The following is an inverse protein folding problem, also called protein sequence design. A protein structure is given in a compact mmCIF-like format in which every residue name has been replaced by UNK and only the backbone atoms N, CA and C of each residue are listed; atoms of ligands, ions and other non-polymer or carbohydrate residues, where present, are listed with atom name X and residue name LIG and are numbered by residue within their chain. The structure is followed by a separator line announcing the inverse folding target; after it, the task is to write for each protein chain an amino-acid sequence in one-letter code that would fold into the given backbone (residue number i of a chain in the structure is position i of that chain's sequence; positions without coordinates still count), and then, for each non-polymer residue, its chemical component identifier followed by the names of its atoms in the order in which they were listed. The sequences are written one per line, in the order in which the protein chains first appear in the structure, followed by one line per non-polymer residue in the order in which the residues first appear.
data_IF_413664214869
#
_entry.id   IF_413664214869
#
_cell.length_a   1.000
_cell.length_b   1.000
_cell.length_c   1.000
_cell.angle_alpha   90.00
_cell.angle_beta   90.00
_cell.angle_gamma   90.00
#
_symmetry.space_group_name_H-M   'P 1'
#
loop_
_entity.id
_entity.type
_entity.pdbx_description
1 polymer ?
#
# COMPACT_ATOMS: atom_id res chain seq x y z
N UNK A 1 -49.16 54.97 5.67
CA UNK A 1 -47.95 54.81 5.11
C UNK A 1 -46.70 53.61 6.00
N UNK A 2 -47.69 53.00 7.01
CA UNK A 2 -47.22 51.80 7.32
C UNK A 2 -47.35 50.24 6.85
N UNK A 3 -48.55 50.52 5.68
CA UNK A 3 -48.30 49.42 5.13
C UNK A 3 -47.81 48.95 4.00
N UNK A 4 -47.07 50.20 3.54
CA UNK A 4 -46.12 50.15 2.73
C UNK A 4 -44.65 49.76 2.91
N UNK A 5 -44.33 50.49 4.49
CA UNK A 5 -43.33 50.02 4.98
C UNK A 5 -43.00 48.74 5.48
N UNK A 6 -43.39 48.12 6.09
CA UNK A 6 -44.32 46.87 5.93
C UNK A 6 -44.18 45.61 4.76
N UNK A 7 -44.54 45.83 2.99
CA UNK A 7 -44.73 45.30 1.98
C UNK A 7 -42.47 45.69 1.72
N UNK A 8 -42.19 46.77 1.97
CA UNK A 8 -40.75 47.16 1.24
C UNK A 8 -39.69 46.09 2.24
N UNK A 9 -40.36 45.99 3.44
CA UNK A 9 -39.61 44.90 4.48
C UNK A 9 -39.35 43.46 4.09
N UNK A 10 -40.73 43.24 3.78
CA UNK A 10 -40.71 41.80 3.59
C UNK A 10 -40.22 41.50 2.12
N UNK A 11 -40.12 42.15 1.08
CA UNK A 11 -39.58 42.61 -0.38
C UNK A 11 -38.15 42.71 -0.01
N UNK A 12 -37.39 43.15 0.77
CA UNK A 12 -36.34 43.02 1.19
C UNK A 12 -35.45 42.06 1.52
N UNK A 13 -36.16 41.48 3.01
CA UNK A 13 -36.15 40.07 3.59
C UNK A 13 -36.30 39.16 2.66
N UNK A 14 -37.09 38.30 1.28
CA UNK A 14 -36.82 37.71 0.63
C UNK A 14 -35.81 38.18 -0.67
N UNK A 15 -35.79 39.22 -1.02
CA UNK A 15 -34.42 39.47 -1.53
C UNK A 15 -33.00 38.71 -1.26
N UNK A 16 -32.85 39.52 0.16
CA UNK A 16 -31.62 38.89 1.06
C UNK A 16 -31.27 37.52 0.99
N UNK A 17 -32.85 36.96 1.49
CA UNK A 17 -32.43 35.29 1.07
C UNK A 17 -32.46 35.01 -0.11
N UNK A 18 -32.61 35.31 -1.08
CA UNK A 18 -32.54 34.94 -2.53
C UNK A 18 -31.28 35.02 -3.21
N UNK A 19 -30.62 36.22 -2.53
CA UNK A 19 -29.05 36.61 -2.35
C UNK A 19 -28.17 35.47 -2.42
N UNK A 20 -28.39 35.14 -0.82
CA UNK A 20 -27.83 34.16 0.27
C UNK A 20 -27.74 32.94 -0.15
N UNK A 21 -29.10 32.51 -0.87
CA UNK A 21 -28.91 31.01 -1.47
C UNK A 21 -28.37 30.99 -2.45
N UNK A 22 -28.64 31.91 -3.55
CA UNK A 22 -27.32 32.13 -4.80
C UNK A 22 -25.81 31.92 -4.42
N UNK A 23 -25.64 32.60 -3.47
CA UNK A 23 -24.25 32.89 -3.01
C UNK A 23 -24.00 31.41 -2.39
N UNK A 24 -24.41 31.14 -1.52
CA UNK A 24 -24.49 29.29 -1.55
C UNK A 24 -24.69 28.05 -2.61
N UNK A 25 -25.30 28.59 -3.63
CA UNK A 25 -25.38 27.81 -4.75
C UNK A 25 -23.81 27.64 -5.31
N UNK A 26 -23.43 29.07 -5.49
CA UNK A 26 -21.99 30.02 -6.29
C UNK A 26 -20.89 29.21 -5.24
N UNK A 27 -20.64 29.58 -4.35
CA UNK A 27 -20.04 28.54 -3.30
C UNK A 27 -19.78 27.22 -3.45
N UNK A 28 -20.88 26.69 -3.34
CA UNK A 28 -20.78 25.02 -3.98
C UNK A 28 -20.32 24.39 -5.28
N UNK A 29 -20.86 25.26 -5.81
CA UNK A 29 -20.68 25.09 -7.31
C UNK A 29 -19.12 25.35 -8.12
N UNK A 30 -18.36 26.23 -6.57
CA UNK A 30 -16.88 27.00 -6.83
C UNK A 30 -16.47 25.48 -6.07
N UNK A 31 -16.71 25.11 -4.96
CA UNK A 31 -16.08 24.09 -4.06
C UNK A 31 -16.09 23.06 -4.76
N UNK A 32 -16.89 22.14 -5.81
CA UNK A 32 -16.54 21.27 -6.94
C UNK A 32 -15.74 21.88 -8.06
N UNK A 33 -15.71 22.90 -8.50
CA UNK A 33 -15.02 23.42 -9.37
C UNK A 33 -13.82 23.48 -8.79
N UNK A 34 -13.36 23.92 -7.77
CA UNK A 34 -11.77 23.74 -6.63
C UNK A 34 -11.57 22.17 -6.60
N UNK A 35 -12.51 21.39 -6.40
CA UNK A 35 -11.85 19.86 -6.51
C UNK A 35 -12.00 19.19 -7.19
N UNK A 36 -12.60 19.50 -8.64
CA UNK A 36 -12.09 19.47 -9.81
C UNK A 36 -10.46 19.78 -10.29
N UNK A 37 -10.53 21.12 -10.14
CA UNK A 37 -9.30 22.21 -10.81
C UNK A 37 -8.11 22.01 -9.52
N UNK A 38 -8.19 21.16 -8.68
CA UNK A 38 -6.97 21.08 -7.57
C UNK A 38 -6.40 19.77 -8.39
N UNK A 39 -7.42 18.62 -8.70
CA UNK A 39 -6.61 17.26 -9.44
C UNK A 39 -5.86 17.37 -10.01
N UNK A 40 -5.69 18.35 -10.64
CA UNK A 40 -4.87 18.33 -12.70
C UNK A 40 -3.13 19.22 -11.99
N UNK A 41 -3.13 19.57 -10.75
CA UNK A 41 -1.66 20.43 -10.56
C UNK A 41 -1.10 20.87 -9.48
N UNK A 42 -2.22 21.83 -8.53
CA UNK A 42 -2.01 21.90 -7.04
C UNK A 42 -2.17 21.17 -5.90
N UNK A 43 -3.07 19.93 -6.26
CA UNK A 43 -3.02 19.10 -5.02
C UNK A 43 -1.40 18.17 -4.82
N UNK A 44 -0.76 18.76 -5.92
CA UNK A 44 0.28 17.46 -5.91
C UNK A 44 1.32 18.49 -5.00
N UNK A 45 1.61 19.38 -5.08
CA UNK A 45 2.16 20.03 -4.74
C UNK A 45 2.44 20.16 -2.93
N UNK A 46 0.76 20.18 -2.78
CA UNK A 46 0.77 20.45 -1.33
C UNK A 46 0.53 19.00 -0.68
N UNK A 47 0.64 17.80 -1.36
CA UNK A 47 0.67 16.72 -1.00
C UNK A 47 2.12 16.19 -0.97
N UNK A 48 2.97 16.38 -2.19
CA UNK A 48 4.69 16.53 -2.04
C UNK A 48 4.77 17.11 -1.25
N UNK A 49 4.42 18.11 -0.19
CA UNK A 49 5.08 19.36 0.63
C UNK A 49 4.26 17.96 1.87
N UNK A 50 3.47 17.52 2.03
CA UNK A 50 3.15 16.63 3.52
C UNK A 50 3.52 15.60 3.29
N UNK A 51 3.90 14.71 1.87
CA UNK A 51 4.80 13.71 2.22
C UNK A 51 6.33 14.30 2.91
N UNK A 52 6.75 14.70 1.91
CA UNK A 52 8.09 15.62 2.40
C UNK A 52 8.45 15.72 3.69
N UNK A 53 7.26 16.47 4.45
CA UNK A 53 7.28 16.69 6.13
C UNK A 53 7.11 15.53 6.65
N UNK A 54 6.15 14.59 6.20
CA UNK A 54 5.37 13.49 7.03
C UNK A 54 6.66 11.98 7.11
N UNK A 55 7.54 12.32 6.00
CA UNK A 55 8.55 11.14 6.15
C UNK A 55 9.55 11.66 7.07
N UNK A 56 9.55 10.75 8.38
CA UNK A 56 10.70 11.08 9.32
C UNK A 56 12.55 10.62 7.77
N UNK A 57 13.18 11.66 8.04
CA UNK A 57 14.11 11.28 6.96
C UNK A 57 15.61 10.57 8.28
N UNK A 58 15.05 9.55 9.34
CA UNK A 58 16.10 9.19 9.88
C UNK A 58 16.94 8.34 9.94
N UNK A 59 16.96 7.82 8.40
CA UNK A 59 17.87 6.85 7.63
C UNK A 59 17.98 6.89 6.33
N UNK A 60 19.27 7.65 5.54
CA UNK A 60 19.35 8.04 4.23
C UNK A 60 19.46 6.68 3.68
N UNK A 61 19.96 5.60 4.19
CA UNK A 61 20.32 3.84 3.64
C UNK A 61 18.82 3.29 3.31
N UNK A 62 17.51 3.90 4.14
CA UNK A 62 16.40 3.53 4.38
C UNK A 62 15.40 4.39 3.06
N UNK A 63 15.48 4.36 2.26
CA UNK A 63 14.94 5.62 1.35
C UNK A 63 13.70 4.94 0.59
N UNK A 64 12.56 4.10 1.12
CA UNK A 64 11.66 3.14 0.80
C UNK A 64 10.69 4.06 0.01
N UNK A 65 10.92 5.49 0.45
CA UNK A 65 10.11 6.03 -0.15
C UNK A 65 10.37 6.99 -1.94
N UNK A 66 11.68 6.66 -1.88
CA UNK A 66 12.10 7.03 -3.09
C UNK A 66 12.90 6.03 -3.98
N UNK A 67 12.48 6.12 -5.27
CA UNK A 67 12.04 7.57 -5.81
C UNK A 67 10.28 7.20 -5.59
N UNK A 68 9.85 8.46 -5.82
CA UNK A 68 8.89 8.55 -5.05
C UNK A 68 7.36 8.02 -6.19
N UNK A 69 6.77 7.30 -6.11
CA UNK A 69 6.02 6.62 -7.17
C UNK A 69 4.97 7.41 -7.79
N UNK A 70 4.20 7.69 -8.55
CA UNK A 70 3.76 8.53 -9.18
C UNK A 70 2.78 7.88 -10.79
N UNK A 71 1.72 8.30 -10.52
CA UNK A 71 1.16 7.37 -12.11
C UNK A 71 1.81 8.20 -13.44
N UNK A 72 2.49 8.16 -14.45
CA UNK A 72 2.70 8.92 -15.49
C UNK A 72 2.36 8.20 -16.75
N UNK A 73 1.64 9.18 -17.86
CA UNK A 73 1.38 8.70 -18.68
C UNK A 73 2.65 8.51 -19.61
N UNK A 74 2.66 7.23 -20.42
CA UNK A 74 3.74 6.48 -21.35
C UNK A 74 2.78 6.20 -22.35
N UNK A 75 3.48 6.58 -23.88
CA UNK A 75 2.45 6.45 -25.17
C UNK A 75 1.21 7.70 -24.68
N UNK A 76 -0.02 7.07 -25.22
CA UNK A 76 -1.07 7.47 -25.22
C UNK A 76 -2.07 6.52 -24.90
N UNK A 77 -1.94 5.23 -24.28
CA UNK A 77 -3.15 4.70 -24.28
C UNK A 77 -2.24 3.81 -22.30
N UNK A 78 -0.98 4.07 -22.01
CA UNK A 78 -0.35 3.28 -21.11
C UNK A 78 0.13 4.32 -19.83
N UNK A 79 0.37 4.19 -18.59
CA UNK A 79 0.64 4.73 -17.40
C UNK A 79 1.67 3.88 -16.62
N UNK A 80 2.77 4.63 -16.44
CA UNK A 80 3.37 3.55 -15.77
C UNK A 80 3.72 4.54 -14.11
N UNK A 81 4.05 3.29 -13.02
CA UNK A 81 4.26 3.94 -11.40
C UNK A 81 5.25 4.38 -10.79
N UNK A 82 5.79 2.67 -11.05
CA UNK A 82 7.50 2.72 -10.09
C UNK A 82 8.42 1.94 -11.33
N UNK A 83 9.56 1.99 -11.29
CA UNK A 83 10.45 1.52 -11.49
C UNK A 83 11.90 1.44 -10.57
N UNK A 84 12.32 -0.07 -11.16
CA UNK A 84 13.27 -0.93 -10.23
C UNK A 84 13.82 -0.89 -10.96
N UNK A 85 15.89 -1.03 -10.84
CA UNK A 85 16.55 -1.80 -11.33
C UNK A 85 17.34 -2.64 -10.71
N UNK A 86 17.76 -4.08 -11.57
CA UNK A 86 18.15 -5.01 -11.20
C UNK A 86 19.25 -5.31 -12.31
N UNK A 87 20.51 -5.39 -11.54
CA UNK A 87 21.62 -5.73 -11.82
C UNK A 87 21.78 -7.46 -12.20
N UNK A 88 22.24 -7.90 -13.42
CA UNK A 88 22.56 -9.12 -13.41
C UNK A 88 23.92 -9.70 -12.67
N UNK A 89 23.94 -10.87 -12.10
CA UNK A 89 25.89 -10.57 -11.46
C UNK A 89 26.43 -11.72 -12.77
N UNK A 90 25.79 -12.84 -12.63
CA UNK A 90 26.82 -13.80 -13.79
C UNK A 90 26.61 -13.74 -15.19
N UNK A 91 26.39 -12.42 -15.76
CA UNK A 91 25.99 -11.70 -16.87
C UNK A 91 26.22 -10.66 -16.83
N UNK A 92 27.20 -9.53 -17.65
CA UNK A 92 27.02 -8.26 -17.83
C UNK A 92 25.40 -7.43 -18.29
N UNK A 93 25.85 -6.32 -17.50
CA UNK A 93 24.22 -5.41 -17.56
C UNK A 93 23.05 -5.82 -16.44
N UNK A 94 21.90 -5.93 -17.58
CA UNK A 94 20.85 -5.62 -16.44
C UNK A 94 19.08 -5.35 -16.90
N UNK A 95 18.00 -5.45 -16.23
CA UNK A 95 17.04 -5.25 -16.40
C UNK A 95 16.28 -4.21 -15.66
N UNK A 96 15.34 -3.48 -15.56
CA UNK A 96 14.60 -2.42 -15.51
C UNK A 96 13.12 -3.14 -15.53
N UNK A 97 12.40 -3.16 -14.21
CA UNK A 97 11.67 -3.44 -14.10
C UNK A 97 10.54 -2.25 -13.57
N UNK A 98 8.82 -2.07 -14.54
CA UNK A 98 8.09 -0.70 -14.37
C UNK A 98 7.16 -1.88 -14.20
N UNK A 99 6.28 -1.13 -13.43
CA UNK A 99 4.77 -1.35 -13.40
C UNK A 99 3.80 -0.56 -14.08
N UNK A 100 3.03 -0.84 -14.77
CA UNK A 100 2.27 -0.36 -16.00
C UNK A 100 0.98 -0.50 -16.19
N UNK A 101 -0.23 0.14 -16.08
CA UNK A 101 -1.48 -0.25 -16.53
C UNK A 101 -1.98 0.12 -17.79
N UNK A 102 -2.43 -0.21 -18.59
CA UNK A 102 -2.89 0.25 -20.05
C UNK A 102 -4.71 0.31 -19.83
N UNK A 103 -4.90 1.00 -21.05
CA UNK A 103 -6.65 0.55 -21.12
C UNK A 103 -6.90 -0.41 -21.93
N UNK A 104 -8.14 -1.09 -21.58
CA UNK A 104 -8.14 -2.46 -22.44
C UNK A 104 -7.91 -2.52 -23.74
N UNK A 105 -7.73 -3.54 -24.64
CA UNK A 105 -7.06 -3.44 -25.73
C UNK A 105 -6.17 -2.87 -26.28
N UNK A 106 -5.24 -1.68 -25.53
CA UNK A 106 -4.18 -1.25 -26.66
C UNK A 106 -2.94 -2.06 -26.51
N UNK A 107 -2.85 -1.64 -27.65
CA UNK A 107 -1.53 -2.39 -28.31
C UNK A 107 -0.26 -1.86 -27.43
N UNK A 108 0.59 -2.85 -27.28
CA UNK A 108 1.69 -2.81 -26.26
C UNK A 108 3.02 -3.10 -27.67
N UNK A 109 3.46 -1.48 -27.82
CA UNK A 109 4.31 -1.79 -29.22
C UNK A 109 5.39 -0.50 -28.55
N UNK A 110 6.28 -0.65 -27.62
CA UNK A 110 7.74 0.20 -27.05
C UNK A 110 9.10 -0.15 -27.59
N UNK A 111 9.71 1.33 -27.32
CA UNK A 111 11.21 1.00 -27.03
C UNK A 111 11.57 1.25 -26.09
N UNK A 112 12.45 0.66 -25.20
CA UNK A 112 12.90 1.07 -24.27
C UNK A 112 14.37 1.64 -24.09
N UNK A 113 14.23 2.68 -23.17
CA UNK A 113 16.02 3.51 -23.21
C UNK A 113 16.45 3.76 -21.93
N UNK A 114 17.52 3.60 -21.25
CA UNK A 114 18.16 3.80 -20.14
C UNK A 114 18.95 5.13 -19.96
N UNK A 115 19.00 5.94 -19.29
CA UNK A 115 19.97 7.02 -19.22
C UNK A 115 20.61 6.81 -17.64
N UNK A 116 22.34 7.24 -18.20
CA UNK A 116 23.20 6.78 -17.84
C UNK A 116 24.34 8.08 -17.21
N UNK A 117 24.45 8.53 -16.30
CA UNK A 117 25.04 9.62 -15.91
C UNK A 117 24.64 10.98 -16.51
N UNK A 118 22.96 11.46 -15.77
CA UNK A 118 22.50 12.23 -17.17
C UNK A 118 22.16 12.31 -17.99
N UNK A 119 23.44 12.36 -19.47
CA UNK A 119 23.06 12.45 -20.58
C UNK A 119 23.16 11.49 -21.46
N UNK A 120 23.96 10.19 -21.11
CA UNK A 120 23.92 8.74 -22.03
C UNK A 120 23.17 8.40 -22.18
N UNK A 121 22.71 7.71 -23.06
CA UNK A 121 21.26 7.11 -23.08
C UNK A 121 21.58 5.61 -24.02
N UNK A 122 20.94 4.54 -23.30
CA UNK A 122 21.69 3.10 -23.99
C UNK A 122 19.82 2.85 -24.55
N UNK A 123 19.86 2.15 -25.77
CA UNK A 123 19.22 0.91 -26.12
C UNK A 123 18.61 -0.58 -25.37
N UNK A 124 17.82 -0.74 -24.75
CA UNK A 124 17.20 -1.63 -24.20
C UNK A 124 16.37 -2.53 -25.12
N UNK A 125 16.85 -3.89 -24.97
CA UNK A 125 15.28 -4.64 -25.45
C UNK A 125 13.68 -4.59 -24.20
N UNK A 126 13.18 -4.19 -24.94
CA UNK A 126 11.91 -4.29 -24.48
C UNK A 126 10.97 -5.37 -24.39
N UNK A 127 10.76 -5.88 -23.64
CA UNK A 127 9.55 -7.18 -23.15
C UNK A 127 8.75 -6.39 -22.13
N UNK A 128 7.60 -7.42 -22.02
CA UNK A 128 6.18 -6.87 -21.05
C UNK A 128 5.72 -8.49 -20.79
N UNK A 129 4.86 -8.63 -19.80
CA UNK A 129 4.31 -9.91 -18.89
C UNK A 129 3.01 -9.06 -18.36
N UNK A 130 1.90 -9.88 -18.99
CA UNK A 130 0.56 -9.41 -18.50
C UNK A 130 0.41 -9.96 -16.92
N UNK A 131 -0.19 -9.37 -15.93
CA UNK A 131 -0.42 -9.66 -14.81
C UNK A 131 -1.24 -10.75 -14.61
N UNK A 132 -0.84 -11.95 -14.44
CA UNK A 132 -1.36 -13.37 -14.56
C UNK A 132 -2.89 -13.70 -13.90
N UNK A 133 -3.24 -12.84 -12.88
CA UNK A 133 -4.61 -13.18 -12.64
C UNK A 133 -5.31 -12.72 -12.86
N UNK A 134 -5.67 -12.01 -13.98
CA UNK A 134 -6.27 -12.25 -15.36
C UNK A 134 -7.01 -13.50 -15.85
N UNK A 135 -8.18 -13.70 -15.49
CA UNK A 135 -8.96 -14.72 -15.80
C UNK A 135 -8.93 -14.67 -17.37
N UNK A 136 -8.88 -15.84 -18.11
CA UNK A 136 -9.16 -15.58 -19.66
C UNK A 136 -10.55 -14.86 -20.08
N UNK A 137 -11.51 -15.43 -19.07
CA UNK A 137 -12.85 -15.21 -19.28
C UNK A 137 -13.03 -13.19 -19.60
N UNK A 138 -13.05 -12.41 -20.61
CA UNK A 138 -13.60 -11.97 -20.83
C UNK A 138 -13.82 -10.74 -19.81
N UNK A 139 -13.33 -10.10 -19.02
CA UNK A 139 -13.97 -9.41 -17.79
C UNK A 139 -13.76 -8.01 -18.54
N UNK A 140 -15.02 -7.91 -19.49
CA UNK A 140 -15.12 -6.27 -20.27
C UNK A 140 -15.99 -5.13 -19.38
N UNK A 141 -15.92 -6.19 -17.75
CA UNK A 141 -16.16 -5.21 -16.69
C UNK A 141 -14.93 -4.03 -16.43
N UNK A 142 -13.83 -4.58 -16.99
CA UNK A 142 -12.60 -3.31 -16.52
C UNK A 142 -12.07 -2.77 -17.51
N UNK A 143 -11.83 -1.21 -16.89
CA UNK A 143 -11.58 -0.47 -18.06
C UNK A 143 -9.86 -0.51 -18.19
N UNK A 144 -9.21 -1.16 -17.75
CA UNK A 144 -7.56 -0.94 -17.69
C UNK A 144 -6.75 -2.82 -17.91
N UNK A 145 -6.13 -2.94 -17.76
CA UNK A 145 -4.97 -3.89 -18.13
C UNK A 145 -3.82 -4.26 -17.47
N UNK A 146 -2.93 -4.60 -16.45
CA UNK A 146 -1.66 -4.44 -15.80
C UNK A 146 -0.92 -5.05 -16.08
N UNK A 147 0.14 -4.23 -16.59
CA UNK A 147 1.75 -5.15 -17.27
C UNK A 147 2.67 -4.48 -16.21
N UNK A 148 3.74 -5.91 -16.67
CA UNK A 148 5.13 -5.30 -15.92
C UNK A 148 5.54 -5.45 -17.25
N UNK A 149 6.31 -3.98 -17.26
CA UNK A 149 7.55 -3.88 -18.40
C UNK A 149 9.01 -4.05 -18.10
N UNK A 150 9.63 -4.83 -18.46
CA UNK A 150 10.74 -4.81 -18.79
C UNK A 150 12.08 -4.47 -19.52
N UNK A 151 13.03 -3.41 -19.69
CA UNK A 151 13.82 -3.42 -20.19
C UNK A 151 15.12 -3.68 -19.98
N UNK A 152 15.54 -4.54 -20.64
CA UNK A 152 16.62 -6.00 -20.57
C UNK A 152 18.17 -4.96 -21.34
N UNK A 153 19.23 -4.88 -20.37
CA UNK A 153 20.04 -4.52 -21.34
C UNK A 153 21.73 -5.49 -20.99
N UNK A 154 22.38 -5.86 -22.41
CA UNK A 154 23.56 -6.95 -22.24
C UNK A 154 24.69 -6.34 -21.99
N UNK A 155 25.11 -4.99 -21.59
CA UNK A 155 26.09 -4.31 -21.42
C UNK A 155 26.19 -4.12 -20.28
N UNK A 156 27.49 -3.88 -19.33
CA UNK A 156 27.49 -2.99 -18.33
C UNK A 156 28.05 -1.75 -18.41
N UNK A 157 27.19 -0.46 -18.09
CA UNK A 157 27.06 0.63 -18.18
C UNK A 157 27.24 1.38 -17.01
N UNK A 158 27.30 0.66 -16.25
CA UNK A 158 26.77 1.53 -14.36
C UNK A 158 25.71 1.26 -13.69
N UNK A 159 24.83 2.25 -12.94
CA UNK A 159 23.96 2.48 -12.72
C UNK A 159 23.61 3.37 -13.46
N UNK A 160 22.20 3.05 -13.90
CA UNK A 160 21.52 3.91 -15.16
C UNK A 160 20.28 4.14 -13.80
N UNK A 161 19.88 5.88 -14.21
CA UNK A 161 19.11 6.74 -13.18
C UNK A 161 17.68 6.71 -13.27
N UNK A 162 17.58 6.21 -15.01
CA UNK A 162 16.03 6.21 -15.54
C UNK A 162 16.02 5.31 -15.96
N UNK A 163 14.71 4.98 -16.63
CA UNK A 163 13.99 4.27 -17.88
C UNK A 163 12.85 4.81 -18.65
N UNK A 164 13.28 4.88 -19.54
CA UNK A 164 11.92 5.41 -20.53
C UNK A 164 11.87 4.63 -21.63
N UNK A 165 10.26 4.71 -21.59
CA UNK A 165 9.33 4.07 -22.76
C UNK A 165 8.98 4.71 -24.16
N UNK A 166 9.28 4.39 -25.07
CA UNK A 166 9.00 5.31 -26.48
C UNK A 166 8.01 4.49 -27.29
N UNK A 167 6.55 4.93 -27.20
CA UNK A 167 5.49 4.29 -27.97
C UNK A 167 5.91 4.84 -29.36
N UNK A 168 6.30 3.44 -30.39
CA UNK A 168 6.67 3.80 -31.59
C UNK A 168 5.62 4.45 -32.54
N UNK A 169 4.58 4.80 -32.07
CA UNK A 169 3.76 5.45 -33.10
C UNK A 169 3.52 6.99 -32.78
N UNK A 170 4.38 6.71 -31.65
CA UNK A 170 4.01 8.66 -30.78
C UNK A 170 5.32 9.39 -30.63
N UNK A 171 5.18 10.67 -31.21
CA UNK A 171 6.06 11.86 -31.47
C UNK A 171 6.44 12.49 -30.07
N UNK A 172 5.88 11.89 -28.98
CA UNK A 172 5.83 12.51 -28.01
C UNK A 172 7.34 12.47 -27.24
N UNK A 173 8.13 13.49 -26.59
CA UNK A 173 9.14 13.40 -25.61
C UNK A 173 8.89 12.57 -24.73
N UNK A 174 9.90 11.17 -24.36
CA UNK A 174 9.55 9.63 -23.86
C UNK A 174 9.65 10.24 -22.30
N UNK A 175 8.77 9.41 -21.56
CA UNK A 175 8.89 10.02 -19.82
C UNK A 175 10.21 9.55 -19.25
N UNK A 176 10.79 10.06 -18.22
CA UNK A 176 12.09 9.15 -18.01
C UNK A 176 11.44 8.98 -16.33
N UNK A 177 11.44 7.74 -16.12
CA UNK A 177 10.60 7.59 -14.72
C UNK A 177 12.18 6.82 -13.90
N UNK A 178 12.56 7.22 -12.80
CA UNK A 178 13.57 7.37 -12.12
C UNK A 178 13.57 6.16 -11.55
N UNK A 179 14.55 5.44 -11.52
CA UNK A 179 14.77 3.49 -11.66
C UNK A 179 15.38 4.03 -9.59
N UNK A 180 14.65 3.03 -8.54
CA UNK A 180 15.24 2.45 -7.41
C UNK A 180 16.18 0.95 -7.48
N UNK A 181 17.68 1.11 -7.21
CA UNK A 181 18.53 -0.18 -7.51
C UNK A 181 17.98 -0.62 -6.54
N UNK A 182 17.41 -1.96 -6.82
CA UNK A 182 17.61 -3.20 -5.75
C UNK A 182 19.19 -3.80 -5.33
N UNK A 183 19.84 -3.03 -4.55
CA UNK A 183 20.73 -3.48 -4.53
C UNK A 183 20.72 -5.10 -3.65
N UNK A 184 21.56 -5.70 -3.92
CA UNK A 184 21.90 -6.95 -3.37
C UNK A 184 22.58 -7.15 -1.91
N UNK A 185 22.09 -7.67 -0.73
CA UNK A 185 23.17 -8.07 0.04
C UNK A 185 24.41 -8.79 -0.20
N UNK A 186 25.14 -7.98 -0.64
CA UNK A 186 26.23 -8.26 -0.66
C UNK A 186 27.46 -8.85 0.61
N UNK A 187 27.03 -10.25 0.63
CA UNK A 187 27.85 -11.13 1.45
C UNK A 187 29.66 -10.56 1.74
N UNK A 188 29.71 -10.09 1.23
CA UNK A 188 31.55 -8.97 0.75
C UNK A 188 32.05 -7.98 1.96
N UNK A 189 30.75 -7.19 2.16
CA UNK A 189 30.70 -5.62 2.48
C UNK A 189 30.74 -5.78 4.31
N UNK A 190 31.68 -5.48 4.67
CA UNK A 190 31.67 -5.13 6.57
C UNK A 190 30.73 -4.65 7.12
N UNK A 191 30.27 -3.93 6.59
CA UNK A 191 28.94 -2.93 6.64
C UNK A 191 27.83 -2.95 5.85
N UNK A 192 27.61 -4.40 5.78
CA UNK A 192 25.52 -4.24 4.98
C UNK A 192 24.93 -3.95 6.73
N UNK A 193 24.21 -2.73 6.03
CA UNK A 193 23.01 -2.46 7.52
C UNK A 193 22.07 -3.69 7.09
N UNK A 194 21.78 -3.92 8.95
CA UNK A 194 20.97 -4.99 9.33
C UNK A 194 19.88 -4.82 8.35
N UNK A 195 19.26 -5.96 7.42
CA UNK A 195 17.71 -5.92 6.85
C UNK A 195 16.81 -5.58 8.28
N UNK A 196 15.57 -5.49 7.92
CA UNK A 196 14.62 -4.74 9.04
C UNK A 196 14.08 -6.21 9.16
N UNK A 197 13.54 -6.63 10.45
CA UNK A 197 13.01 -8.02 10.38
C UNK A 197 11.64 -8.19 9.96
N UNK A 198 10.58 -6.98 9.79
CA UNK A 198 9.37 -6.69 8.76
C UNK A 198 9.13 -5.62 8.78
N UNK A 199 8.30 -5.56 7.26
CA UNK A 199 7.33 -4.48 7.31
C UNK A 199 5.84 -4.56 6.91
N UNK A 200 5.45 -3.69 7.42
CA UNK A 200 4.03 -3.84 6.86
C UNK A 200 3.74 -2.06 5.94
N UNK A 201 2.52 -2.89 4.96
CA UNK A 201 2.34 -2.49 3.24
C UNK A 201 0.86 -1.64 4.11
N UNK A 202 0.88 -0.39 4.24
CA UNK A 202 -0.75 -0.11 4.20
C UNK A 202 -1.32 0.43 2.90
N UNK A 203 -2.09 -0.76 2.94
CA UNK A 203 -3.84 -0.22 1.98
C UNK A 203 -4.41 0.56 1.89
N UNK A 204 -4.57 2.03 1.56
CA UNK A 204 -5.74 2.71 2.10
C UNK A 204 -6.05 3.29 0.94
N UNK A 205 -5.83 2.96 -0.50
CA UNK A 205 -6.38 3.24 -1.57
C UNK A 205 -7.59 2.07 -1.51
N UNK A 206 -7.74 0.76 -1.49
CA UNK A 206 -8.87 0.15 -1.09
C UNK A 206 -9.83 -0.16 0.24
N UNK A 207 -9.67 0.60 0.85
CA UNK A 207 -9.74 0.89 1.79
C UNK A 207 -10.71 1.91 2.47
N UNK A 208 -12.19 1.62 3.13
CA UNK A 208 -13.50 2.94 2.86
C UNK A 208 -13.12 3.64 4.10
N UNK A 209 -12.55 4.91 3.85
CA UNK A 209 -12.07 5.27 5.40
C UNK A 209 -13.55 6.32 5.94
N UNK A 210 -14.61 6.18 4.92
CA UNK A 210 -16.02 6.76 5.74
C UNK A 210 -16.45 5.54 6.25
N UNK A 211 -16.25 4.37 6.46
CA UNK A 211 -16.77 3.27 7.20
C UNK A 211 -16.53 3.50 8.92
N UNK A 212 -17.04 2.69 9.56
CA UNK A 212 -17.25 2.51 10.78
C UNK A 212 -15.81 2.75 11.59
N UNK A 213 -15.41 1.44 10.95
CA UNK A 213 -13.37 1.81 11.67
C UNK A 213 -12.53 2.79 11.02
N UNK A 214 -12.87 3.04 9.50
CA UNK A 214 -12.33 4.07 9.27
C UNK A 214 -12.29 5.42 10.05
N UNK A 215 -13.63 5.92 10.49
CA UNK A 215 -14.09 7.18 10.95
C UNK A 215 -13.07 6.83 12.74
N UNK A 216 -13.17 5.95 13.11
CA UNK A 216 -12.58 5.67 14.63
C UNK A 216 -11.30 5.86 14.73
N UNK A 217 -10.54 6.96 14.79
CA UNK A 217 -9.05 7.38 14.62
C UNK A 217 -8.45 6.70 15.86
N UNK A 218 -8.71 6.11 17.03
CA UNK A 218 -8.40 5.65 17.84
C UNK A 218 -7.86 3.94 17.62
N UNK A 219 -9.22 3.62 16.21
CA UNK A 219 -8.64 2.18 16.13
C UNK A 219 -7.66 2.39 15.08
N UNK A 220 -7.88 3.36 13.94
CA UNK A 220 -6.63 3.15 13.25
C UNK A 220 -5.44 3.62 13.84
N UNK A 221 -4.86 4.47 14.73
CA UNK A 221 -3.45 4.32 15.57
C UNK A 221 -3.71 3.21 16.46
N UNK A 222 -4.15 1.99 17.15
CA UNK A 222 -4.16 0.96 17.35
C UNK A 222 -3.71 0.08 16.43
N UNK A 223 -4.13 0.48 15.28
CA UNK A 223 -3.16 -0.65 13.96
C UNK A 223 -1.69 -0.70 13.92
N UNK A 224 -1.88 0.37 14.37
CA UNK A 224 -0.42 1.09 13.91
C UNK A 224 0.78 0.68 15.17
N UNK A 225 0.19 1.06 16.38
CA UNK A 225 1.18 1.02 17.89
C UNK A 225 1.05 -0.80 18.02
N UNK A 226 0.35 -1.66 17.02
CA UNK A 226 -0.61 -3.03 17.72
C UNK A 226 1.04 -3.79 16.92
N UNK A 227 1.00 -3.21 15.76
CA UNK A 227 2.29 -3.39 14.83
C UNK A 227 3.47 -2.81 15.07
N UNK A 228 3.50 -1.95 15.69
CA UNK A 228 5.03 -1.66 16.72
C UNK A 228 5.18 -2.47 18.00
N UNK A 229 4.68 -3.12 18.44
CA UNK A 229 4.78 -3.84 19.98
C UNK A 229 4.83 -4.82 19.40
N UNK A 230 4.82 -5.24 18.15
CA UNK A 230 5.13 -6.87 17.10
C UNK A 230 7.05 -6.99 17.16
N UNK A 231 7.49 -5.36 16.82
CA UNK A 231 8.47 -5.28 16.84
C UNK A 231 8.55 -4.61 15.35
N UNK A 232 7.66 -4.23 14.32
CA UNK A 232 7.28 -3.92 13.06
C UNK A 232 7.19 -2.26 13.53
N UNK A 233 8.38 -1.45 13.06
CA UNK A 233 8.61 0.19 12.94
C UNK A 233 8.46 0.73 11.63
N UNK A 234 8.40 -0.06 10.32
CA UNK A 234 8.77 0.60 9.18
C UNK A 234 7.13 0.70 8.06
N UNK A 235 6.60 1.36 8.10
CA UNK A 235 5.29 1.47 7.29
C UNK A 235 5.03 2.13 5.83
N UNK A 236 4.77 1.55 5.06
CA UNK A 236 4.95 2.06 3.91
C UNK A 236 3.17 2.23 3.46
N UNK A 237 2.79 3.25 3.17
CA UNK A 237 1.33 3.52 3.13
C UNK A 237 1.08 4.41 2.24
N UNK A 238 0.27 3.54 1.00
CA UNK A 238 -0.78 3.80 -0.11
C UNK A 238 -1.51 4.50 -0.15
N UNK A 239 -1.56 6.22 -0.54
CA UNK A 239 -1.95 6.98 -0.11
C UNK A 239 -2.67 7.62 0.97
N UNK A 240 -1.61 7.52 1.24
CA UNK A 240 -1.18 8.35 2.87
C UNK A 240 -1.73 9.78 2.95
N UNK A 241 -2.11 10.14 1.61
CA UNK A 241 -2.88 11.66 2.20
C UNK A 241 -3.86 11.36 2.63
N UNK A 242 -4.57 9.94 2.80
CA UNK A 242 -6.11 9.72 2.69
C UNK A 242 -6.20 9.75 5.18
N UNK A 243 -4.64 9.81 5.22
CA UNK A 243 -4.57 9.16 6.69
C UNK A 243 -4.76 10.53 7.05
N UNK A 244 -5.68 10.76 8.13
CA UNK A 244 -5.77 11.81 9.16
C UNK A 244 -4.35 12.71 9.57
N UNK A 245 -4.06 14.15 9.96
CA UNK A 245 -3.19 14.54 9.86
C UNK A 245 -2.46 14.47 12.01
N UNK A 246 -3.97 14.29 12.52
CA UNK A 246 -3.93 14.01 13.74
C UNK A 246 -3.34 13.03 14.00
N UNK A 247 -3.51 12.07 13.69
CA UNK A 247 -3.11 10.75 13.89
C UNK A 247 -1.53 10.23 13.65
N UNK A 248 -0.91 10.89 12.16
CA UNK A 248 -0.01 11.44 11.95
C UNK A 248 1.08 11.94 12.74
N UNK A 249 0.37 13.51 13.63
CA UNK A 249 1.03 13.60 14.62
C UNK A 249 1.30 13.02 15.94
N UNK A 250 0.40 11.85 16.20
CA UNK A 250 0.31 11.04 17.20
C UNK A 250 1.39 9.86 16.89
N UNK A 251 1.35 9.13 15.83
CA UNK A 251 2.38 7.96 15.37
C UNK A 251 3.91 8.75 15.47
N UNK A 252 3.87 9.90 15.19
CA UNK A 252 5.39 10.88 15.06
C UNK A 252 5.49 10.95 16.08
N UNK A 253 5.29 11.35 17.36
CA UNK A 253 5.96 10.99 18.64
C UNK A 253 6.19 9.35 19.15
N UNK A 254 6.11 8.38 18.31
CA UNK A 254 6.45 6.99 18.66
C UNK A 254 7.80 6.53 17.44
N UNK A 255 8.00 5.72 17.85
CA UNK A 255 8.92 5.05 17.27
C UNK A 255 8.93 4.30 15.91
N UNK A 256 7.73 5.01 15.13
CA UNK A 256 6.94 4.38 14.05
C UNK A 256 7.51 5.00 12.82
N UNK A 257 7.84 4.99 12.04
CA UNK A 257 8.26 5.17 10.65
C UNK A 257 7.33 5.38 9.57
N UNK A 258 6.56 6.17 8.64
CA UNK A 258 5.55 6.06 7.81
C UNK A 258 6.32 6.62 6.76
N UNK A 259 6.41 6.11 5.51
CA UNK A 259 6.78 6.30 4.67
C UNK A 259 5.45 6.20 3.72
N UNK A 260 4.40 7.90 3.15
CA UNK A 260 3.70 8.22 2.13
C UNK A 260 4.19 7.73 1.09
N UNK A 261 3.78 6.92 0.68
CA UNK A 261 3.43 6.87 -1.13
C UNK A 261 2.15 7.16 -1.78
N UNK A 262 2.37 8.18 -2.90
CA UNK A 262 0.69 8.76 -3.89
C UNK A 262 0.25 7.60 -4.36
N UNK A 263 -0.75 7.22 -4.93
CA UNK A 263 -1.86 6.71 -5.64
C UNK A 263 -2.70 6.98 -6.40
N UNK A 264 -1.96 8.56 -7.20
CA UNK A 264 -2.96 9.02 -8.35
C UNK A 264 -3.01 8.16 -9.56
N UNK A 265 -4.17 7.44 -9.10
CA UNK A 265 -4.48 5.72 -9.72
C UNK A 265 -5.04 6.63 -11.16
N UNK A 266 -4.73 6.25 -12.47
CA UNK A 266 -5.42 7.25 -13.44
C UNK A 266 -6.77 6.47 -14.02
N UNK A 267 -7.39 5.50 -13.55
CA UNK A 267 -8.93 4.93 -13.89
C UNK A 267 -9.61 4.71 -12.65
N UNK A 268 -11.05 5.23 -13.01
CA UNK A 268 -12.27 5.08 -11.98
C UNK A 268 -11.86 3.46 -11.37
N UNK A 269 -11.87 3.87 -10.37
CA UNK A 269 -11.95 2.10 -9.27
C UNK A 269 -13.06 1.94 -9.01
N UNK A 270 -13.69 1.20 -9.37
CA UNK A 270 -14.79 0.05 -8.60
C UNK A 270 -14.35 -1.17 -8.02
N UNK A 271 -15.34 -1.73 -7.30
CA UNK A 271 -15.39 -2.85 -6.51
C UNK A 271 -14.62 -4.33 -7.13
N UNK A 272 -15.53 -4.45 -9.23
CA UNK A 272 -14.11 -5.41 -9.46
C UNK A 272 -12.86 -5.34 -10.09
N UNK A 273 -12.67 -3.47 -10.34
CA UNK A 273 -10.69 -3.60 -10.00
C UNK A 273 -10.03 -3.26 -8.93
N UNK A 274 -10.45 -3.22 -7.45
CA UNK A 274 -10.23 -3.73 -6.41
C UNK A 274 -9.45 -4.21 -6.43
N UNK A 275 -9.64 -5.58 -6.69
CA UNK A 275 -8.53 -6.79 -6.67
C UNK A 275 -7.06 -6.68 -7.67
N UNK A 276 -7.53 -5.58 -8.64
CA UNK A 276 -6.40 -5.21 -9.52
C UNK A 276 -5.37 -4.94 -9.08
N UNK A 277 -6.08 -3.62 -8.54
CA UNK A 277 -5.01 -2.34 -8.18
C UNK A 277 -4.65 -2.69 -6.80
N UNK A 278 -5.56 -3.67 -6.09
CA UNK A 278 -4.64 -4.49 -4.97
C UNK A 278 -3.19 -5.32 -4.95
N UNK A 279 -3.78 -5.90 -5.86
CA UNK A 279 -2.22 -6.52 -7.24
C UNK A 279 -1.10 -5.53 -7.18
N UNK A 280 -1.61 -4.63 -8.07
CA UNK A 280 -0.54 -3.36 -8.15
C UNK A 280 0.31 -3.12 -7.00
N UNK A 281 -0.38 -2.56 -5.89
CA UNK A 281 -0.21 -2.42 -4.84
C UNK A 281 0.40 -3.47 -4.01
N UNK A 282 0.90 -4.32 -3.92
CA UNK A 282 1.32 -5.80 -3.36
C UNK A 282 2.46 -6.01 -3.90
N UNK A 283 2.47 -5.83 -5.88
CA UNK A 283 3.96 -5.62 -6.54
C UNK A 283 4.59 -4.83 -6.30
N UNK A 284 4.38 -3.84 -5.93
CA UNK A 284 5.47 -2.21 -5.61
C UNK A 284 5.56 -2.51 -4.05
N UNK A 285 5.14 -2.93 -3.17
CA UNK A 285 5.21 -3.40 -1.99
C UNK A 285 6.63 -4.32 -1.73
N UNK A 286 6.34 -5.08 -2.25
CA UNK A 286 7.04 -6.32 -2.48
C UNK A 286 8.96 -5.95 -2.97
N UNK A 287 9.03 -5.06 -4.04
CA UNK A 287 10.04 -4.02 -4.89
C UNK A 287 10.43 -3.50 -4.18
N UNK A 288 9.76 -2.49 -3.21
CA UNK A 288 10.56 -2.20 -2.37
C UNK A 288 10.93 -2.21 -1.13
N UNK A 289 10.39 -3.18 -0.72
CA UNK A 289 10.97 -4.03 0.77
C UNK A 289 12.56 -4.84 0.16
N UNK A 290 12.38 -5.31 -1.11
CA UNK A 290 13.77 -6.36 -1.20
C UNK A 290 14.53 -5.39 -0.95
N UNK A 291 15.13 -6.91 -0.41
CA UNK A 291 16.80 -5.99 0.22
C UNK A 291 16.85 -5.37 1.43
N UNK A 292 15.54 -4.72 1.53
CA UNK A 292 15.47 -3.55 2.82
C UNK A 292 15.11 -4.95 4.18
N UNK A 293 13.79 -5.31 4.28
CA UNK A 293 13.23 -6.18 4.89
C UNK A 293 13.74 -7.73 4.75
N UNK A 294 13.21 -8.58 5.69
CA UNK A 294 12.95 -10.12 5.61
C UNK A 294 11.97 -10.88 5.35
N UNK A 295 10.65 -9.58 6.07
CA UNK A 295 9.14 -10.58 5.60
C UNK A 295 8.35 -8.52 5.47
N UNK A 296 7.52 -9.16 4.84
CA UNK A 296 6.69 -7.91 4.09
C UNK A 296 5.57 -8.44 3.93
N UNK A 297 4.49 -7.98 4.79
CA UNK A 297 2.59 -7.99 4.74
C UNK A 297 2.05 -6.70 4.18
N UNK A 298 0.99 -6.70 3.28
CA UNK A 298 0.05 -5.92 2.72
C UNK A 298 -1.48 -6.09 3.48
N UNK A 299 -1.36 -5.04 4.55
CA UNK A 299 -2.74 -4.85 4.76
C UNK A 299 -3.35 -3.72 4.88
N UNK A 300 -4.93 -3.66 4.70
CA UNK A 300 -5.92 -2.45 5.26
C UNK A 300 -5.57 -1.99 6.72
N UNK A 301 -5.76 -0.96 6.90
CA UNK A 301 -6.23 -0.43 8.47
C UNK A 301 -7.25 -1.56 9.14
N UNK A 302 -8.06 -2.18 9.02
CA UNK A 302 -8.78 -3.12 9.80
C UNK A 302 -8.14 -4.11 9.56
N UNK A 303 -6.86 -4.50 9.11
CA UNK A 303 -6.95 -6.03 9.22
C UNK A 303 -5.19 -5.77 9.89
N UNK A 304 -5.51 -6.82 11.15
CA UNK A 304 -4.45 -6.83 12.17
C UNK A 304 -3.80 -8.36 11.98
N UNK A 305 -2.60 -8.10 12.01
CA UNK A 305 -1.62 -9.68 12.12
C UNK A 305 -0.85 -9.79 13.60
N UNK A 306 -1.65 -10.94 13.94
CA UNK A 306 -1.12 -11.74 15.42
C UNK A 306 -0.38 -12.77 15.07
N UNK A 307 0.98 -12.48 15.67
CA UNK A 307 1.89 -14.46 15.28
C UNK A 307 1.55 -14.23 16.68
N UNK A 308 2.59 -15.40 16.90
CA UNK A 308 3.22 -16.52 18.33
C UNK A 308 3.79 -15.68 18.67
N UNK A 309 5.24 -15.17 18.08
CA UNK A 309 5.91 -14.47 18.51
C UNK A 309 6.04 -13.27 18.00
N UNK A 310 7.37 -12.10 18.51
CA UNK A 310 7.78 -11.07 17.87
C UNK A 310 8.51 -11.19 16.68
N UNK A 311 8.51 -10.48 15.49
CA UNK A 311 9.81 -10.25 14.47
C UNK A 311 10.92 -10.27 14.94
N UNK A 312 11.39 -8.85 15.87
CA UNK A 312 12.81 -8.64 16.61
C UNK A 312 12.28 -9.74 17.92
N UNK A 313 12.71 -10.67 18.26
CA UNK A 313 13.10 -10.70 20.30
C UNK A 313 14.24 -10.53 19.93
N UNK A 314 15.14 -10.31 21.26
CA UNK A 314 16.03 -10.02 21.47
C UNK A 314 16.76 -11.35 21.80
N UNK A 315 17.46 -12.08 20.44
CA UNK A 315 18.99 -12.68 20.11
C UNK A 315 18.00 -14.53 20.70
N UNK A 316 16.48 -14.22 20.99
CA UNK A 316 16.25 -15.79 21.53
C UNK A 316 15.84 -16.60 19.98
N UNK A 317 15.40 -17.91 20.54
CA UNK A 317 15.21 -18.92 19.56
C UNK A 317 13.61 -18.81 19.11
N UNK A 318 13.32 -18.09 19.84
CA UNK A 318 11.64 -17.79 19.49
C UNK A 318 11.14 -17.09 18.67
N UNK A 319 11.84 -15.99 18.46
CA UNK A 319 11.60 -14.97 16.93
C UNK A 319 10.77 -15.91 16.25
N UNK A 320 9.44 -14.89 15.71
CA UNK A 320 8.42 -15.53 14.48
C UNK A 320 9.64 -15.83 13.03
N UNK A 321 10.63 -14.83 12.61
CA UNK A 321 11.56 -14.99 11.55
C UNK A 321 12.60 -16.49 12.30
N UNK A 322 12.48 -16.58 13.02
CA UNK A 322 13.58 -18.04 13.37
C UNK A 322 12.50 -19.08 13.32
N UNK A 323 11.05 -19.21 13.48
CA UNK A 323 10.47 -20.25 13.36
C UNK A 323 9.76 -20.56 12.43
N UNK A 324 10.01 -19.35 11.45
CA UNK A 324 9.66 -19.37 10.05
C UNK A 324 10.53 -19.83 9.29
N UNK A 325 11.90 -19.99 8.87
CA UNK A 325 13.22 -20.73 8.53
C UNK A 325 13.37 -22.07 8.78
N UNK A 326 12.27 -22.72 9.78
CA UNK A 326 12.10 -24.55 9.43
C UNK A 326 11.64 -24.37 7.61
N UNK A 327 10.94 -23.72 7.04
CA UNK A 327 10.07 -23.90 5.80
C UNK A 327 11.17 -23.84 4.72
N UNK A 328 11.05 -24.41 3.67
CA UNK A 328 12.22 -24.52 2.35
C UNK A 328 12.31 -23.04 2.52
N UNK A 329 14.07 -22.66 2.15
CA UNK A 329 14.49 -21.25 1.50
C UNK A 329 13.51 -21.20 -0.16
N UNK A 330 12.90 -21.57 -0.31
CA UNK A 330 12.28 -21.43 -1.61
C UNK A 330 10.57 -20.94 -1.67
N UNK A 331 10.09 -21.72 -0.18
CA UNK A 331 8.94 -21.19 0.56
C UNK A 331 8.70 -19.39 1.04
N UNK A 332 8.47 -18.13 -0.08
CA UNK A 332 8.53 -17.02 0.15
C UNK A 332 7.12 -16.66 1.00
N UNK A 333 5.34 -17.36 0.63
CA UNK A 333 4.37 -17.06 0.84
C UNK A 333 4.22 -17.77 2.01
N UNK A 334 3.55 -17.25 2.76
CA UNK A 334 2.79 -17.70 4.04
C UNK A 334 1.10 -16.86 4.05
N UNK A 335 0.04 -18.51 3.80
CA UNK A 335 -1.00 -17.62 4.34
C UNK A 335 -1.39 -17.45 5.20
N UNK A 336 -2.06 -16.59 6.05
CA UNK A 336 -2.40 -16.77 7.31
C UNK A 336 -3.87 -17.22 7.42
N UNK A 337 -4.45 -17.47 8.64
CA UNK A 337 -5.94 -18.02 8.69
C UNK A 337 -6.44 -16.27 9.28
N UNK A 338 -7.55 -16.05 8.78
CA UNK A 338 -8.14 -14.46 8.80
C UNK A 338 -10.01 -14.74 9.15
N UNK A 339 -9.59 -14.21 10.44
CA UNK A 339 -10.97 -14.27 11.25
C UNK A 339 -11.58 -12.69 10.42
N UNK A 340 -12.52 -12.64 10.11
CA UNK A 340 -14.09 -11.99 9.93
C UNK A 340 -14.84 -11.04 12.01
N UNK A 341 -13.49 -10.20 12.50
CA UNK A 341 -13.91 -10.12 13.58
C UNK A 341 -15.06 -8.48 13.82
N UNK A 342 -16.23 -9.17 14.34
CA UNK A 342 -16.81 -7.89 14.31
C UNK A 342 -16.44 -6.76 15.09
N UNK A 343 -16.14 -5.66 14.63
CA UNK A 343 -16.26 -4.59 14.90
C UNK A 343 -16.98 -3.85 16.16
N UNK A 344 -16.58 -3.46 17.09
CA UNK A 344 -17.34 -2.61 18.09
C UNK A 344 -16.57 -1.23 18.56
N UNK A 345 -17.35 -0.02 18.02
CA UNK A 345 -16.39 1.38 18.14
C UNK A 345 -16.20 1.48 19.91
N UNK A 346 -16.98 0.91 20.95
CA UNK A 346 -16.61 0.90 22.26
C UNK A 346 -15.96 0.35 22.86
N UNK A 347 -15.09 -0.86 22.09
CA UNK A 347 -13.95 -1.61 22.27
C UNK A 347 -12.85 -1.10 21.78
N UNK A 348 -11.85 -1.04 22.87
CA UNK A 348 -10.38 -1.53 22.06
C UNK A 348 -10.20 -2.88 20.84
N UNK A 349 -9.41 -2.88 19.86
CA UNK A 349 -9.15 -3.74 19.43
C UNK A 349 -8.28 -4.89 19.70
N UNK A 350 -8.14 -5.80 19.24
CA UNK A 350 -7.61 -6.96 20.63
C UNK A 350 -8.97 -7.97 21.05
N UNK A 351 -8.46 -8.00 22.28
CA UNK A 351 -9.12 -8.80 23.19
C UNK A 351 -10.30 -8.54 23.61
N UNK A 352 -10.68 -7.58 23.34
CA UNK A 352 -12.16 -7.01 23.85
C UNK A 352 -12.99 -7.21 22.19
N UNK A 353 -12.74 -7.36 21.13
CA UNK A 353 -13.40 -7.75 19.91
C UNK A 353 -13.45 -9.43 19.97
N UNK A 354 -14.12 -10.05 20.89
CA UNK A 354 -14.07 -11.43 20.66
C UNK A 354 -14.76 -12.27 19.79
N UNK A 355 -15.52 -11.33 19.47
CA UNK A 355 -16.68 -12.41 18.38
C UNK A 355 -16.76 -11.98 16.73
N UNK A 356 -16.10 -13.64 16.08
CA UNK A 356 -16.21 -13.70 14.64
C UNK A 356 -17.56 -14.16 14.03
N UNK A 357 -17.58 -14.35 13.01
CA UNK A 357 -18.10 -14.28 12.00
C UNK A 357 -17.48 -15.36 11.09
N UNK A 358 -17.70 -16.89 10.87
CA UNK A 358 -17.08 -17.64 10.14
C UNK A 358 -17.77 -18.13 8.71
N UNK A 359 -18.53 -17.54 8.50
CA UNK A 359 -19.16 -17.62 6.74
C UNK A 359 -19.07 -16.33 6.24
N UNK A 360 -18.55 -15.22 6.49
CA UNK A 360 -17.98 -13.73 6.17
C UNK A 360 -16.52 -14.40 5.83
N UNK A 361 -16.52 -14.73 4.66
CA UNK A 361 -15.36 -15.23 3.80
C UNK A 361 -14.29 -13.68 3.59
N UNK A 362 -12.77 -13.64 3.71
CA UNK A 362 -12.02 -12.45 3.62
C UNK A 362 -12.24 -12.38 1.81
N UNK A 363 -12.63 -10.97 1.32
CA UNK A 363 -12.66 -11.11 -0.40
C UNK A 363 -11.22 -11.62 -0.70
N UNK A 364 -9.74 -11.68 -0.23
CA UNK A 364 -8.45 -12.09 -0.60
C UNK A 364 -7.84 -12.59 0.66
N UNK A 365 -6.98 -13.56 0.37
CA UNK A 365 -6.25 -14.47 1.15
C UNK A 365 -5.01 -13.19 1.69
N UNK A 366 -4.72 -13.41 3.16
CA UNK A 366 -3.36 -12.56 3.41
C UNK A 366 -2.31 -13.19 3.68
N UNK A 367 -1.21 -12.58 3.48
CA UNK A 367 -0.01 -13.03 2.96
C UNK A 367 1.13 -12.58 3.87
N UNK A 368 2.16 -13.79 4.42
CA UNK A 368 3.23 -12.46 5.02
C UNK A 368 4.41 -13.36 3.92
N UNK A 369 4.74 -12.37 3.66
CA UNK A 369 6.01 -12.47 2.32
C UNK A 369 7.45 -12.54 3.00
N UNK A 370 7.79 -13.62 2.37
CA UNK A 370 9.73 -14.13 3.09
C UNK A 370 10.59 -13.23 1.69
N UNK A 371 11.50 -12.12 1.55
CA UNK A 371 12.00 -11.25 1.14
C UNK A 371 13.46 -11.79 0.59
N UNK A 372 13.92 -13.24 0.70
CA UNK A 372 15.00 -13.62 0.24
C UNK A 372 15.08 -14.05 -0.85
N UNK A 373 14.19 -14.30 -1.74
CA UNK A 373 13.91 -14.58 -3.44
C UNK A 373 14.56 -13.91 -3.87
N UNK A 374 15.13 -13.96 -5.26
CA UNK A 374 15.17 -12.71 -6.43
C UNK A 374 13.58 -12.27 -6.56
N UNK A 375 14.07 -10.96 -7.13
CA UNK A 375 12.23 -10.06 -7.24
C UNK A 375 11.80 -11.09 -8.19
N UNK A 376 12.16 -11.49 -9.60
CA UNK A 376 11.37 -11.84 -10.22
C UNK A 376 10.52 -13.14 -9.80
N UNK A 377 11.41 -14.25 -9.22
CA UNK A 377 10.78 -15.18 -8.32
C UNK A 377 9.54 -14.63 -7.65
N UNK A 378 10.03 -13.44 -6.82
CA UNK A 378 8.75 -13.07 -5.63
C UNK A 378 7.57 -12.95 -6.50
N UNK A 379 7.81 -12.21 -7.46
CA UNK A 379 6.59 -11.70 -8.24
C UNK A 379 6.12 -13.11 -9.04
N UNK A 380 6.81 -13.65 -9.33
CA UNK A 380 5.94 -15.01 -10.49
C UNK A 380 5.82 -16.35 -8.89
N UNK A 381 6.32 -16.43 -7.86
CA UNK A 381 6.04 -17.26 -7.11
C UNK A 381 4.46 -17.73 -6.82
N UNK A 382 3.33 -18.25 -7.16
CA UNK A 382 1.86 -18.67 -6.74
C UNK A 382 1.87 -19.65 -5.58
N UNK A 383 2.75 -20.09 -5.09
CA UNK A 383 3.22 -21.57 -3.96
C UNK A 383 2.99 -20.59 -3.21
N UNK A 384 2.35 -21.01 -2.01
CA UNK A 384 1.74 -20.80 -1.06
C UNK A 384 1.78 -21.81 0.12
N UNK A 385 1.86 -21.73 1.73
CA UNK A 385 1.96 -22.19 2.73
C UNK A 385 1.20 -21.88 3.76
N UNK A 386 0.15 -22.70 4.01
CA UNK A 386 -0.99 -21.92 4.76
C UNK A 386 -0.18 -22.81 6.46
N UNK A 387 -0.08 -21.08 7.17
CA UNK A 387 0.32 -21.10 8.39
C UNK A 387 -0.43 -22.07 9.16
N UNK A 388 -0.08 -22.51 10.71
CA UNK A 388 -0.94 -22.84 11.60
C UNK A 388 -1.74 -22.15 12.04
N UNK A 389 -2.84 -22.14 12.54
CA UNK A 389 -2.95 -20.72 13.75
C UNK A 389 -2.34 -20.87 15.25
N UNK A 390 -2.15 -21.97 15.60
CA UNK A 390 -0.50 -22.03 16.82
C UNK A 390 0.55 -20.90 16.11
N UNK A 391 1.08 -20.38 14.79
CA UNK A 391 2.04 -19.42 14.55
C UNK A 391 1.55 -18.02 14.43
N UNK A 392 0.73 -18.42 14.32
CA UNK A 392 -0.40 -16.90 13.61
C UNK A 392 -1.50 -16.92 12.78
N UNK A 393 -2.06 -15.60 12.77
CA UNK A 393 -2.97 -15.07 12.65
C UNK A 393 -3.42 -14.14 12.11
N UNK A 394 -4.54 -13.58 11.34
CA UNK A 394 -4.78 -11.97 11.17
C UNK A 394 -6.50 -12.51 11.72
N UNK A 395 -6.42 -10.79 12.26
CA UNK A 395 -8.01 -10.15 12.11
C UNK A 395 -8.23 -9.61 10.84
N UNK A 396 -9.77 -9.63 10.46
CA UNK A 396 -10.23 -8.72 9.67
C UNK A 396 -11.55 -8.01 10.53
N UNK A 397 -11.38 -6.43 10.89
CA UNK A 397 -12.11 -5.84 11.38
C UNK A 397 -13.80 -5.78 10.68
N UNK A 398 -14.93 -5.90 10.73
CA UNK A 398 -15.96 -5.70 9.69
C UNK A 398 -17.51 -5.18 10.60
N UNK A 399 -17.65 -4.80 10.31
CA UNK A 399 -19.52 -4.58 10.70
C UNK A 399 -20.49 -5.93 10.19
N UNK A 400 -20.81 -6.50 11.87
CA UNK A 400 -21.50 -7.49 11.62
C UNK A 400 -22.56 -7.37 11.74
N UNK A 401 -23.53 -8.12 10.70
CA UNK A 401 -25.26 -7.87 10.76
C UNK A 401 -25.84 -8.49 12.12
N UNK A 402 -25.23 -9.53 12.67
CA UNK A 402 -25.87 -10.03 13.73
C UNK A 402 -24.68 -10.33 14.64
N UNK A 403 -24.89 -9.28 15.42
CA UNK A 403 -24.00 -9.32 16.71
C UNK A 403 -25.09 -10.07 17.61
N UNK A 404 -24.30 -11.09 18.30
CA UNK A 404 -25.61 -11.85 19.44
C UNK A 404 -26.31 -12.71 19.06
N UNK A 405 -26.57 -13.44 17.81
CA UNK A 405 -27.31 -14.59 17.20
C UNK A 405 -26.07 -15.62 17.07
N UNK A 406 -26.88 -17.00 17.18
CA UNK A 406 -26.46 -18.06 17.10
C UNK A 406 -25.39 -18.84 16.57
N UNK A 407 -25.03 -17.55 15.66
CA UNK A 407 -23.61 -17.62 14.47
C UNK A 407 -21.99 -17.10 14.89
N UNK A 408 -22.21 -16.04 15.77
CA UNK A 408 -21.19 -16.04 15.95
C UNK A 408 -20.28 -16.66 17.00
N UNK A 409 -18.92 -16.83 16.77
CA UNK A 409 -17.68 -18.09 17.96
C UNK A 409 -16.90 -16.64 18.03
N UNK A 410 -16.72 -17.31 19.29
CA UNK A 410 -15.18 -16.80 20.39
C UNK A 410 -14.21 -17.01 19.48
N UNK A 411 -13.16 -16.48 18.66
CA UNK A 411 -11.47 -16.72 18.27
C UNK A 411 -10.93 -17.26 19.15
N UNK A 412 -10.69 -16.74 20.39
CA UNK A 412 -9.77 -17.18 21.59
C UNK A 412 -10.21 -18.50 21.32
N UNK A 413 -11.05 -19.21 21.31
CA UNK A 413 -11.28 -20.69 21.59
C UNK A 413 -10.25 -21.60 20.73
N UNK A 414 -10.22 -20.99 19.69
CA UNK A 414 -9.25 -21.76 18.57
C UNK A 414 -7.87 -21.28 18.54
N UNK A 415 -7.20 -20.65 19.65
CA UNK A 415 -5.85 -20.11 20.41
C UNK A 415 -5.32 -21.01 21.48
N UNK A 416 -4.46 -21.30 21.67
CA UNK A 416 -3.16 -21.98 22.44
C UNK A 416 -3.49 -21.01 23.56
N UNK A 417 -3.21 -21.60 24.65
CA UNK A 417 -3.00 -20.89 25.91
C UNK A 417 -1.93 -19.87 26.02
N UNK A 418 -0.90 -20.28 26.25
CA UNK A 418 0.84 -19.63 25.44
C UNK A 418 0.31 -18.93 24.93
N UNK A 419 -0.26 -18.86 23.71
CA UNK A 419 -0.65 -17.73 22.58
C UNK A 419 -1.50 -16.46 23.18
N UNK A 420 -2.29 -17.32 23.61
CA UNK A 420 -3.44 -16.14 24.44
C UNK A 420 -2.67 -15.11 25.34
N UNK A 421 -1.80 -15.80 26.08
CA UNK A 421 -0.86 -14.86 26.85
C UNK A 421 -0.25 -13.59 26.46
N UNK A 422 0.64 -13.90 25.27
CA UNK A 422 1.32 -13.61 24.46
C UNK A 422 0.63 -12.25 24.26
N UNK A 423 -0.99 -12.85 23.53
CA UNK A 423 -1.72 -11.73 22.94
C UNK A 423 -1.93 -10.69 24.04
N UNK A 424 -2.33 -11.19 25.28
CA UNK A 424 -2.47 -10.40 26.74
C UNK A 424 -1.18 -9.57 26.35
N UNK A 425 0.10 -10.30 26.53
CA UNK A 425 0.99 -9.16 26.76
C UNK A 425 1.13 -8.04 26.21
N UNK A 426 0.76 -8.11 24.48
CA UNK A 426 0.88 -7.27 23.54
C UNK A 426 0.24 -5.93 23.57
N UNK A 427 -1.63 -6.26 24.03
CA UNK A 427 -2.53 -5.50 24.32
C UNK A 427 -2.29 -5.07 25.66
N UNK A 428 -1.78 -5.19 26.83
CA UNK A 428 -1.38 -4.35 27.72
C UNK A 428 0.23 -3.41 27.51
N UNK A 429 1.17 -3.57 26.69
CA UNK A 429 1.47 -2.96 25.91
C UNK A 429 1.23 -1.71 25.05
N UNK A 430 0.12 -1.98 24.29
CA UNK A 430 -0.47 -0.85 23.57
C UNK A 430 -1.31 0.11 24.09
N UNK A 431 -1.84 -0.94 24.95
CA UNK A 431 -2.37 0.10 26.04
C UNK A 431 -1.82 0.80 26.94
N UNK A 432 -0.31 0.92 27.00
CA UNK A 432 0.56 1.80 27.78
C UNK A 432 1.26 2.61 26.90
N UNK A 433 0.91 2.78 25.26
CA UNK A 433 1.26 3.67 24.19
C UNK A 433 0.30 4.43 23.92
N UNK A 434 -0.76 4.39 23.85
CA UNK A 434 -2.38 5.11 23.65
C UNK A 434 -2.69 6.07 25.14
#
# INVERSE_FOLDING_TARGET
MRKYQQLVLLLISCLSVGILLMYKTENNRLKYVLKYVNFFGRSDVAVLRRLENGTKEDLPQLALWRPMPVWQVIGDSFHAYSAYWMRKELVAGGEAHVLVVGKQGAVVDFRCSLAVGGTRTVQGKFRFQLDGKESVVNDFSTNFTSYHFFCQVSRDFGQPESVSFTDITSIKSPVKLRLQHLKRASAKAATVPARLPATVCVDLVGFNMTSRFGRNENALIQFFLTHQALGIEHFLVYNFDELPENIIRVLDRTNIHLYGLPFNFPFQQSNETARRVRSIIHADCLLRNVNQASFTILLQPNEVFYPNARFAADRSQSSLQQQLRHFSADTARFELATFSVCFDEQKKLLLDNIQYDPERKAPYKMLLQRLELPPTQLLANTAHVELSLSTGFAHRYVDCSNVGADGLHDWRNGVRADFMEHINILRNEVDLLI
#
